data_IF_220814958075
#
_entry.id   IF_220814958075
#
_cell.length_a   1.000
_cell.length_b   1.000
_cell.length_c   1.000
_cell.angle_alpha   90.00
_cell.angle_beta   90.00
_cell.angle_gamma   90.00
#
_symmetry.space_group_name_H-M   'P 1'
#
loop_
_entity.id
_entity.type
_entity.pdbx_description
1 polymer ?
#
# COMPACT_ATOMS: atom_id res chain seq x y z
N UNK A 1 7.11 -8.13 -13.20
CA UNK A 1 7.05 -7.08 -12.29
C UNK A 1 5.47 -7.03 -11.78
N UNK A 2 5.26 -6.42 -10.34
CA UNK A 2 3.63 -6.51 -10.00
C UNK A 2 3.30 -5.40 -8.91
N UNK A 3 2.44 -5.04 -9.97
CA UNK A 3 1.56 -3.75 -9.27
C UNK A 3 0.37 -3.95 -8.48
N UNK A 4 0.50 -3.45 -7.00
CA UNK A 4 -0.83 -3.93 -6.29
C UNK A 4 -1.75 -2.60 -6.35
N UNK A 5 -2.81 -2.38 -6.59
CA UNK A 5 -3.78 -1.59 -6.45
C UNK A 5 -4.54 -2.08 -5.09
N UNK A 6 -4.43 -0.94 -3.97
CA UNK A 6 -5.53 -1.07 -3.20
C UNK A 6 -6.61 -0.64 -2.62
N UNK A 7 -7.41 -0.93 -2.21
CA UNK A 7 -8.72 0.54 -1.98
C UNK A 7 -9.32 -0.44 -0.74
N UNK A 8 -9.80 0.71 0.02
CA UNK A 8 -10.70 0.92 1.41
C UNK A 8 -11.45 1.91 1.40
N UNK A 9 -12.88 1.57 2.41
CA UNK A 9 -13.49 2.68 2.53
C UNK A 9 -12.93 2.94 3.72
N UNK A 10 -12.63 4.55 4.44
CA UNK A 10 -12.40 4.89 5.60
C UNK A 10 -13.46 5.02 6.85
N UNK A 11 -13.33 4.41 8.09
CA UNK A 11 -14.39 4.94 8.79
C UNK A 11 -14.67 6.41 9.28
N UNK A 12 -15.84 6.47 9.53
CA UNK A 12 -15.96 7.75 10.41
C UNK A 12 -15.02 8.22 11.23
N UNK A 13 -14.43 9.36 11.05
CA UNK A 13 -13.97 10.48 11.51
C UNK A 13 -12.15 9.30 12.01
N UNK A 14 -11.83 8.50 11.38
CA UNK A 14 -10.77 7.87 10.83
C UNK A 14 -9.21 8.10 9.98
N UNK A 15 -9.61 8.66 9.18
CA UNK A 15 -8.89 9.88 7.99
C UNK A 15 -7.63 10.23 8.59
N UNK A 16 -7.46 11.09 9.68
CA UNK A 16 -6.33 11.51 10.06
C UNK A 16 -5.60 10.23 10.76
N UNK A 17 -5.90 9.14 11.74
CA UNK A 17 -5.48 8.41 12.01
C UNK A 17 -4.74 7.22 11.09
N UNK A 18 -5.49 7.17 9.68
CA UNK A 18 -5.23 6.24 8.90
C UNK A 18 -4.24 6.97 7.85
N UNK A 19 -4.20 8.02 7.32
CA UNK A 19 -2.97 9.51 6.95
C UNK A 19 -1.96 8.76 7.77
N UNK A 20 -1.90 8.84 9.23
CA UNK A 20 -0.20 8.77 9.92
C UNK A 20 0.12 7.57 9.55
N UNK A 21 -0.75 6.39 9.79
CA UNK A 21 0.28 4.81 9.97
C UNK A 21 0.70 5.24 8.51
N UNK A 22 -0.29 5.38 7.62
CA UNK A 22 0.19 5.25 6.21
C UNK A 22 1.19 5.70 5.41
N UNK A 23 1.95 6.94 6.10
CA UNK A 23 2.64 7.61 6.09
C UNK A 23 3.93 7.11 6.44
N UNK A 24 3.71 6.43 7.53
CA UNK A 24 5.02 5.42 8.52
C UNK A 24 5.45 4.44 7.49
N UNK A 25 4.00 3.53 6.53
CA UNK A 25 4.80 2.45 5.83
C UNK A 25 5.20 3.06 4.81
N UNK A 26 4.25 4.26 3.97
CA UNK A 26 5.49 4.89 3.06
C UNK A 26 6.48 5.88 2.96
N UNK A 27 6.49 6.41 4.11
CA UNK A 27 7.90 7.31 4.07
C UNK A 27 9.25 6.35 4.84
N UNK A 28 8.78 5.74 5.75
CA UNK A 28 10.00 5.23 6.88
C UNK A 28 10.29 3.94 5.96
N UNK A 29 9.46 3.00 5.65
CA UNK A 29 9.76 1.40 5.35
C UNK A 29 9.77 1.85 4.16
N UNK A 30 8.92 1.68 3.21
CA UNK A 30 8.76 1.27 1.81
C UNK A 30 10.13 1.91 0.96
N UNK A 31 10.88 2.72 1.51
CA UNK A 31 11.92 3.25 0.13
C UNK A 31 13.39 2.34 0.74
N UNK A 32 13.40 1.38 1.83
CA UNK A 32 14.21 1.23 1.90
C UNK A 32 13.66 -1.06 1.86
N UNK A 33 12.70 -1.06 1.44
CA UNK A 33 12.24 -2.44 1.21
C UNK A 33 13.00 -2.77 0.09
N UNK A 34 13.58 -3.84 -0.05
CA UNK A 34 14.29 -4.33 -1.43
C UNK A 34 13.14 -4.38 -2.25
N UNK A 35 13.61 -4.38 -3.89
CA UNK A 35 12.67 -4.42 -4.41
C UNK A 35 10.97 -3.92 -4.71
N UNK A 36 10.89 -2.81 -4.01
CA UNK A 36 9.71 -1.94 -3.73
C UNK A 36 10.21 -0.98 -4.23
N UNK A 37 9.70 -0.33 -5.70
CA UNK A 37 10.05 0.39 -6.86
C UNK A 37 9.41 1.73 -6.77
N UNK A 38 7.38 1.63 -6.12
CA UNK A 38 7.04 2.63 -5.95
C UNK A 38 5.72 1.89 -4.92
N UNK A 39 6.08 3.08 -3.86
CA UNK A 39 4.73 2.93 -3.33
C UNK A 39 4.08 4.11 -2.68
N UNK A 40 2.40 4.51 -2.84
CA UNK A 40 1.80 5.70 -2.76
C UNK A 40 0.65 5.26 -2.20
N UNK A 41 0.47 6.11 -1.35
CA UNK A 41 -1.42 6.24 -0.54
C UNK A 41 -1.81 7.58 -0.81
N UNK A 42 -2.84 7.39 -1.04
CA UNK A 42 -3.87 8.61 -1.39
C UNK A 42 -5.00 8.55 -0.63
N UNK A 43 -5.45 9.46 -0.31
CA UNK A 43 -7.00 9.64 0.00
C UNK A 43 -8.10 10.46 -0.39
N UNK A 44 -9.02 9.92 -1.03
CA UNK A 44 -9.68 10.22 -1.77
C UNK A 44 -11.60 10.69 -1.02
N UNK A 45 -11.59 11.45 -0.37
CA UNK A 45 -13.06 11.17 0.61
C UNK A 45 -12.67 10.50 1.68
N UNK A 46 -13.59 9.54 1.30
CA UNK A 46 -13.83 8.27 1.92
C UNK A 46 -12.84 7.05 1.68
N UNK A 47 -12.08 7.42 0.46
CA UNK A 47 -11.48 6.35 0.13
C UNK A 47 -9.92 6.63 0.46
N UNK A 48 -9.25 4.86 0.86
CA UNK A 48 -8.06 5.30 0.64
C UNK A 48 -7.61 3.89 0.02
N UNK A 49 -6.88 4.65 -0.93
CA UNK A 49 -5.84 3.94 -2.19
C UNK A 49 -4.27 3.32 -1.68
N UNK A 50 -3.72 2.59 -2.08
CA UNK A 50 -2.44 2.54 -2.43
C UNK A 50 -2.00 2.19 -3.80
N UNK A 51 -1.35 2.66 -3.94
CA UNK A 51 0.06 2.13 -5.47
C UNK A 51 1.12 1.53 -5.44
N UNK A 52 1.46 0.61 -5.71
CA UNK A 52 2.55 -0.24 -5.58
C UNK A 52 2.97 -0.72 -6.73
N UNK A 53 4.46 -0.87 -6.50
CA UNK A 53 4.95 -1.42 -7.50
C UNK A 53 6.36 -2.40 -7.35
N UNK A 54 6.66 -3.60 -7.34
CA UNK A 54 7.02 -4.46 -6.46
C UNK A 54 8.56 -5.20 -8.09
N UNK A 55 9.43 -5.44 -7.98
CA UNK A 55 10.17 -5.83 -8.76
C UNK A 55 9.95 -7.35 -9.58
N UNK A 56 9.73 -8.24 -8.50
CA UNK A 56 9.13 -9.72 -8.90
C UNK A 56 8.41 -9.85 -7.53
N UNK A 57 7.78 -11.31 -7.60
CA UNK A 57 6.93 -12.02 -6.51
C UNK A 57 7.48 -12.27 -5.19
N UNK A 58 9.26 -12.28 -5.56
CA UNK A 58 9.80 -12.75 -4.21
C UNK A 58 10.01 -11.17 -3.11
N UNK A 59 9.65 -10.35 -4.09
CA UNK A 59 9.88 -9.04 -3.04
C UNK A 59 8.70 -8.72 -2.23
N UNK A 60 7.81 -8.83 -3.11
CA UNK A 60 6.35 -8.89 -3.01
C UNK A 60 6.18 -9.67 -1.74
N UNK A 61 6.54 -11.08 -1.55
CA UNK A 61 6.55 -12.14 -0.78
C UNK A 61 7.23 -11.58 0.81
N UNK A 62 8.31 -11.02 0.40
CA UNK A 62 9.32 -10.42 1.57
C UNK A 62 8.54 -9.63 2.10
N UNK A 63 7.78 -8.59 1.20
CA UNK A 63 7.28 -7.13 1.98
C UNK A 63 6.08 -7.59 2.91
N UNK A 64 4.92 -9.02 2.32
CA UNK A 64 4.00 -9.37 2.86
C UNK A 64 4.21 -9.79 4.30
N UNK A 65 5.09 -10.05 4.56
CA UNK A 65 5.91 -10.93 5.29
C UNK A 65 6.81 -10.04 7.16
N UNK A 66 6.87 -8.60 6.52
CA UNK A 66 7.87 -7.82 6.98
C UNK A 66 7.30 -7.49 8.35
N UNK A 67 7.83 -7.51 9.20
CA UNK A 67 7.77 -7.12 10.59
C UNK A 67 6.95 -6.10 10.60
N UNK A 68 7.55 -4.59 9.95
CA UNK A 68 6.27 -3.55 9.67
C UNK A 68 5.17 -3.66 9.19
N UNK A 69 5.31 -4.46 8.68
CA UNK A 69 4.05 -4.41 7.70
C UNK A 69 3.05 -5.39 9.16
N UNK A 70 3.35 -6.49 9.74
CA UNK A 70 2.53 -7.51 10.49
C UNK A 70 2.25 -6.38 11.82
N UNK A 71 3.00 -5.53 12.03
CA UNK A 71 2.76 -4.26 13.23
C UNK A 71 1.83 -3.05 12.44
N UNK A 72 2.07 -2.67 11.85
CA UNK A 72 0.80 -1.50 11.46
C UNK A 72 -0.18 -1.84 10.39
N UNK A 73 -0.34 -2.74 9.55
CA UNK A 73 -1.59 -3.48 8.76
C UNK A 73 -2.55 -3.28 9.75
N UNK A 74 -2.40 -4.33 11.30
CA UNK A 74 -3.85 -4.65 11.68
C UNK A 74 -4.43 -2.53 12.35
N UNK A 75 -3.33 -2.28 12.48
CA UNK A 75 -3.57 -1.04 12.81
C UNK A 75 -4.37 -0.03 11.93
N UNK A 76 -4.32 -0.14 10.17
CA UNK A 76 -4.59 0.41 9.28
C UNK A 76 -6.24 -0.61 9.24
N UNK A 77 -6.24 -1.53 9.67
CA UNK A 77 -7.12 -2.65 9.47
C UNK A 77 -8.53 -1.88 10.14
N UNK A 78 -8.11 -0.92 11.81
CA UNK A 78 -9.08 -0.85 12.16
C UNK A 78 -9.29 1.04 12.15
N UNK A 79 -8.76 1.20 10.57
CA UNK A 79 -9.59 2.68 10.54
C UNK A 79 -10.58 2.31 9.19
N UNK A 80 -10.26 1.24 8.53
CA UNK A 80 -11.42 0.74 7.39
C UNK A 80 -12.70 0.03 7.73
N UNK A 81 -13.89 0.32 6.99
CA UNK A 81 -14.54 -0.40 7.34
C UNK A 81 -15.20 -2.12 6.74
N UNK A 82 -15.58 -2.80 7.36
CA UNK A 82 -15.14 -4.28 7.76
C UNK A 82 -13.37 -5.06 7.78
N UNK A 83 -12.73 -4.14 8.19
CA UNK A 83 -11.12 -4.58 8.48
C UNK A 83 -10.67 -5.14 7.02
N UNK A 84 -11.39 -4.71 6.18
CA UNK A 84 -10.46 -4.94 4.88
C UNK A 84 -10.35 -4.39 3.64
N UNK A 85 -9.44 -5.15 3.04
CA UNK A 85 -8.79 -4.10 1.94
C UNK A 85 -9.02 -4.80 0.31
N UNK A 86 -9.54 -4.02 -0.79
CA UNK A 86 -9.91 -5.06 -1.60
C UNK A 86 -8.79 -4.66 -2.59
N UNK A 87 -7.42 -5.71 -2.94
CA UNK A 87 -6.46 -5.68 -3.74
C UNK A 87 -6.39 -6.58 -5.28
N UNK A 88 -5.66 -5.73 -5.91
CA UNK A 88 -5.96 -6.05 -7.46
C UNK A 88 -4.27 -5.91 -8.00
N UNK A 89 -3.48 -7.69 -8.24
CA UNK A 89 -2.36 -7.23 -8.59
C UNK A 89 -2.28 -7.70 -9.69
N UNK A 90 -1.41 -6.81 -10.21
CA UNK A 90 -1.21 -7.02 -11.93
C UNK A 90 -0.01 -7.37 -12.35
N UNK A 91 0.27 -8.12 -12.73
CA UNK A 91 1.41 -8.97 -13.52
C UNK A 91 1.78 -8.41 -14.57
N UNK A 92 2.89 -7.90 -14.72
CA UNK A 92 3.42 -7.58 -16.11
C UNK A 92 5.56 -7.38 -16.24
N UNK A 93 5.31 -7.65 -17.73
CA UNK A 93 6.83 -8.09 -18.24
C UNK A 93 7.41 -6.47 -18.71
N UNK A 94 6.21 -5.49 -18.71
CA UNK A 94 6.53 -4.44 -19.41
C UNK A 94 5.91 -3.17 -18.82
N UNK A 95 6.31 -1.76 -18.42
CA UNK A 95 6.19 -0.39 -18.14
C UNK A 95 6.89 0.73 -18.66
N UNK A 96 6.21 1.41 -19.25
CA UNK A 96 6.70 2.61 -20.07
C UNK A 96 6.35 3.94 -19.45
N UNK A 97 7.19 4.37 -19.28
CA UNK A 97 6.98 6.34 -18.67
C UNK A 97 7.33 6.65 -19.79
N UNK A 98 6.68 7.78 -19.91
CA UNK A 98 6.47 9.21 -20.73
C UNK A 98 6.42 10.18 -20.03
N UNK A 99 6.63 11.12 -20.52
CA UNK A 99 6.28 12.81 -20.27
C UNK A 99 5.74 13.39 -21.58
N UNK A 100 4.07 13.75 -21.28
CA UNK A 100 3.66 14.22 -22.37
C UNK A 100 3.36 15.96 -22.07
#
# INVERSE_FOLDING_TARGET
MIIAIVKASIKDNKHKALREIANILQFEYAPNEEGCEQYESFIDGDTFITIERWRDQAALDIHLEAEHVEKYVPKLRECVVDGCFDVQFINTNDINFARI
#
